data_IF_646983078170
#
_entry.id   IF_646983078170
#
_cell.length_a   1.000
_cell.length_b   1.000
_cell.length_c   1.000
_cell.angle_alpha   90.00
_cell.angle_beta   90.00
_cell.angle_gamma   90.00
#
_symmetry.space_group_name_H-M   'P 1'
#
loop_
_entity.id
_entity.type
_entity.pdbx_description
1 polymer ?
#
# COMPACT_ATOMS: atom_id res chain seq x y z
N UNK A 1 -10.64 -9.83 -11.51
CA UNK A 1 -9.86 -11.39 -12.53
C UNK A 1 -9.35 -12.74 -11.59
N UNK A 2 -9.63 -12.88 -11.46
CA UNK A 2 -9.08 -14.66 -10.13
C UNK A 2 -8.30 -15.53 -10.97
N UNK A 3 -6.87 -16.09 -10.58
CA UNK A 3 -6.16 -16.92 -11.49
C UNK A 3 -6.18 -17.85 -9.99
N UNK A 4 -6.45 -19.24 -10.84
CA UNK A 4 -6.23 -20.42 -9.89
C UNK A 4 -5.17 -21.07 -9.94
N UNK A 5 -4.54 -21.40 -9.27
CA UNK A 5 -3.04 -21.72 -9.34
C UNK A 5 -3.11 -23.13 -7.94
N UNK A 6 -2.48 -24.02 -8.49
CA UNK A 6 -2.52 -25.57 -7.49
C UNK A 6 -0.96 -25.69 -7.22
N UNK A 7 -0.81 -25.26 -5.94
CA UNK A 7 0.44 -26.02 -5.12
C UNK A 7 0.71 -27.04 -4.32
N UNK A 8 1.89 -26.97 -3.60
CA UNK A 8 1.72 -28.72 -3.07
C UNK A 8 0.38 -27.98 -1.68
N UNK A 9 0.25 -27.05 -1.17
CA UNK A 9 -0.36 -26.69 -0.04
C UNK A 9 -1.76 -26.47 -0.26
N UNK A 10 -2.09 -26.43 -1.79
CA UNK A 10 -3.44 -26.57 -2.14
C UNK A 10 -3.90 -25.86 -2.93
N UNK A 11 -5.23 -25.99 -3.24
CA UNK A 11 -5.58 -24.96 -4.71
C UNK A 11 -6.18 -23.33 -3.99
N UNK A 12 -5.70 -22.77 -5.07
CA UNK A 12 -5.28 -21.23 -4.44
C UNK A 12 -6.09 -20.10 -5.44
N UNK A 13 -7.21 -19.16 -5.11
CA UNK A 13 -7.63 -18.84 -6.33
C UNK A 13 -6.78 -17.05 -5.77
N UNK A 14 -6.17 -16.32 -6.62
CA UNK A 14 -5.18 -15.47 -6.69
C UNK A 14 -5.70 -14.39 -7.33
N UNK A 15 -5.54 -13.21 -6.27
CA UNK A 15 -6.47 -11.97 -6.81
C UNK A 15 -5.23 -11.23 -7.75
N UNK A 16 -4.46 -11.38 -8.01
CA UNK A 16 -3.17 -10.64 -8.27
C UNK A 16 -2.63 -11.09 -9.39
N UNK A 17 -2.06 -10.30 -10.48
CA UNK A 17 -1.46 -10.77 -11.58
C UNK A 17 -0.24 -10.86 -11.57
N UNK A 18 0.56 -10.33 -10.31
CA UNK A 18 2.07 -10.42 -10.04
C UNK A 18 1.95 -10.84 -8.77
N UNK A 19 2.85 -11.74 -8.14
CA UNK A 19 3.55 -12.15 -7.25
C UNK A 19 4.84 -13.01 -6.91
N UNK A 20 5.58 -12.75 -5.70
CA UNK A 20 6.58 -13.71 -5.91
C UNK A 20 5.91 -15.16 -5.16
N UNK A 21 6.92 -16.61 -6.02
CA UNK A 21 6.26 -17.50 -5.68
C UNK A 21 7.09 -18.83 -6.59
N UNK A 22 6.78 -19.72 -6.12
CA UNK A 22 7.37 -20.92 -7.10
C UNK A 22 6.83 -21.26 -8.56
N UNK A 23 7.22 -22.09 -9.17
CA UNK A 23 7.34 -22.87 -10.61
C UNK A 23 5.61 -22.86 -10.36
N UNK A 24 4.78 -23.11 -9.87
CA UNK A 24 3.35 -23.33 -9.36
C UNK A 24 2.86 -22.13 -9.84
N UNK A 25 3.57 -21.09 -9.05
CA UNK A 25 2.46 -19.82 -9.81
C UNK A 25 2.56 -19.22 -11.24
N UNK A 26 4.10 -19.35 -11.63
CA UNK A 26 4.45 -19.30 -13.00
C UNK A 26 3.54 -20.00 -14.15
N UNK A 27 3.20 -21.40 -13.89
CA UNK A 27 2.71 -22.21 -14.37
C UNK A 27 0.82 -21.81 -14.67
N UNK A 28 0.45 -21.37 -13.07
CA UNK A 28 -0.88 -20.68 -13.05
C UNK A 28 -0.96 -19.17 -14.10
N UNK A 29 -0.02 -19.01 -14.33
CA UNK A 29 0.22 -17.49 -15.44
C UNK A 29 0.31 -16.36 -14.34
N UNK A 30 0.77 -15.90 -13.59
CA UNK A 30 1.39 -15.32 -12.39
C UNK A 30 2.73 -15.14 -12.83
N UNK A 31 2.62 -13.07 -12.97
CA UNK A 31 4.26 -13.47 -13.22
C UNK A 31 5.27 -12.27 -11.54
N UNK A 32 6.30 -12.74 -11.53
CA UNK A 32 7.59 -12.49 -10.27
C UNK A 32 8.13 -10.91 -10.82
N UNK A 33 8.03 -10.33 -12.74
CA UNK A 33 8.47 -9.68 -12.89
C UNK A 33 8.20 -8.42 -12.24
N UNK A 34 9.07 -7.54 -11.48
CA UNK A 34 8.47 -6.40 -10.85
C UNK A 34 7.71 -5.19 -11.84
N UNK A 35 7.30 -3.82 -11.94
CA UNK A 35 7.19 -3.22 -12.69
C UNK A 35 7.94 -1.89 -11.63
N UNK A 36 8.95 -1.31 -12.73
CA UNK A 36 10.06 -0.87 -11.93
C UNK A 36 10.32 0.77 -12.28
N UNK A 37 10.49 1.65 -11.58
CA UNK A 37 10.22 3.41 -12.01
C UNK A 37 11.11 3.76 -11.11
N UNK A 38 11.85 4.70 -11.66
CA UNK A 38 12.77 5.15 -10.92
C UNK A 38 12.23 7.13 -10.62
N UNK A 39 12.36 7.53 -9.90
CA UNK A 39 11.74 9.00 -9.43
C UNK A 39 13.31 9.86 -9.01
N UNK A 40 13.53 10.64 -9.84
CA UNK A 40 14.83 11.87 -8.87
C UNK A 40 13.81 12.31 -8.24
N UNK A 41 14.39 12.58 -7.12
CA UNK A 41 13.60 13.40 -5.69
C UNK A 41 13.68 14.56 -5.88
N UNK A 42 13.19 15.85 -5.34
CA UNK A 42 13.20 17.13 -5.37
C UNK A 42 12.91 17.82 -4.27
N UNK A 43 12.50 18.78 -4.00
CA UNK A 43 12.77 19.88 -2.82
C UNK A 43 10.74 19.90 -2.99
N UNK A 44 10.08 19.53 -3.73
CA UNK A 44 8.59 19.45 -3.89
C UNK A 44 8.20 17.95 -3.06
N UNK A 45 9.29 16.88 -2.95
CA UNK A 45 8.83 15.72 -2.28
C UNK A 45 8.51 15.86 -0.97
N UNK A 46 7.78 15.74 -0.33
CA UNK A 46 7.71 16.05 0.90
C UNK A 46 7.53 14.04 1.90
N UNK A 47 6.77 13.28 1.09
CA UNK A 47 7.27 11.93 1.82
C UNK A 47 6.75 10.82 0.99
N UNK A 48 7.25 9.92 1.05
CA UNK A 48 6.78 8.49 0.43
C UNK A 48 5.94 8.01 1.79
N UNK A 49 5.03 7.12 0.96
CA UNK A 49 4.11 5.90 1.67
C UNK A 49 4.08 4.74 0.98
N UNK A 50 4.43 3.64 1.74
CA UNK A 50 4.13 2.32 0.89
C UNK A 50 3.23 1.70 2.40
N UNK A 51 2.38 1.16 1.47
CA UNK A 51 1.26 0.31 1.81
C UNK A 51 0.70 -1.28 2.00
N UNK A 52 -0.04 -2.02 2.55
CA UNK A 52 -0.81 -2.63 1.99
C UNK A 52 -1.59 -2.72 1.50
N UNK A 53 -2.54 -3.23 0.45
CA UNK A 53 -4.20 -3.76 0.16
C UNK A 53 -4.99 -3.18 1.70
N UNK A 54 -4.56 -3.64 2.70
CA UNK A 54 -5.23 -3.81 4.12
C UNK A 54 -5.13 -2.49 4.14
N UNK A 55 -4.52 -1.54 3.79
CA UNK A 55 -4.55 0.03 4.30
C UNK A 55 -5.63 1.14 3.06
N UNK A 56 -5.07 0.23 1.85
CA UNK A 56 -5.08 1.23 0.55
C UNK A 56 -6.45 0.89 0.28
N UNK A 57 -7.21 -0.62 0.53
CA UNK A 57 -8.78 -0.94 0.26
C UNK A 57 -10.00 -0.40 0.68
N UNK A 58 -9.73 -0.16 2.27
CA UNK A 58 -10.66 0.37 2.81
C UNK A 58 -10.68 2.04 2.24
N UNK A 59 -9.82 2.81 2.34
CA UNK A 59 -9.85 3.88 1.47
C UNK A 59 -10.54 3.74 0.07
N UNK A 60 -10.53 3.03 -0.33
CA UNK A 60 -11.44 2.65 -1.88
C UNK A 60 -12.62 3.01 -1.80
N UNK A 61 -13.05 1.87 -0.71
CA UNK A 61 -14.05 2.23 -0.76
C UNK A 61 -15.38 3.52 -0.24
N UNK A 62 -14.66 4.53 -0.13
CA UNK A 62 -14.58 5.85 0.62
C UNK A 62 -14.10 6.63 -0.67
N UNK A 63 -13.46 6.31 -1.36
CA UNK A 63 -13.22 7.17 -2.37
C UNK A 63 -13.23 6.77 -3.88
N UNK A 64 -13.63 7.93 -5.19
CA UNK A 64 -14.20 8.00 -5.99
C UNK A 64 -12.93 7.30 -7.18
N UNK A 65 -11.76 6.43 -6.32
CA UNK A 65 -10.59 5.85 -7.39
C UNK A 65 -9.26 6.41 -7.13
N UNK A 66 -8.29 6.02 -7.40
CA UNK A 66 -7.22 6.21 -7.08
C UNK A 66 -6.28 7.41 -6.44
N UNK A 67 -6.44 7.90 -7.88
CA UNK A 67 -6.46 9.51 -7.33
C UNK A 67 -7.31 10.35 -6.00
N UNK A 68 -8.41 10.05 -5.34
CA UNK A 68 -8.87 10.59 -4.63
C UNK A 68 -8.45 10.24 -3.38
N UNK A 69 -8.14 9.01 -2.73
CA UNK A 69 -7.69 7.57 -2.52
C UNK A 69 -6.13 8.36 -1.81
N UNK A 70 -5.24 8.57 -2.69
CA UNK A 70 -4.00 9.05 -3.09
C UNK A 70 -4.02 10.60 -2.09
N UNK A 71 -4.75 11.36 -2.71
CA UNK A 71 -5.26 12.81 -1.80
C UNK A 71 -5.60 12.65 -0.30
N UNK A 72 -6.29 12.03 -0.15
CA UNK A 72 -7.00 11.67 1.07
C UNK A 72 -5.79 10.71 2.16
N UNK A 73 -4.68 10.44 1.72
CA UNK A 73 -3.77 9.82 2.33
C UNK A 73 -2.77 10.77 2.41
N UNK A 74 -2.40 11.61 1.35
CA UNK A 74 -1.73 12.53 1.36
C UNK A 74 -2.02 14.02 2.39
N UNK A 75 -3.16 14.41 2.72
CA UNK A 75 -3.95 15.38 3.86
C UNK A 75 -3.49 14.79 5.29
N UNK A 76 -3.71 13.03 5.71
CA UNK A 76 -3.71 12.83 6.63
C UNK A 76 -2.35 12.70 7.14
N UNK A 77 -0.93 12.16 6.18
CA UNK A 77 0.07 12.55 6.55
C UNK A 77 0.48 14.18 6.70
N UNK A 78 0.19 14.83 5.71
CA UNK A 78 0.68 16.03 5.86
C UNK A 78 0.04 16.76 7.01
N UNK A 79 -1.24 16.48 7.56
CA UNK A 79 -1.64 16.90 9.14
C UNK A 79 -1.04 16.33 10.10
N UNK A 80 -0.62 15.18 10.15
CA UNK A 80 0.12 14.60 11.43
C UNK A 80 1.24 15.04 11.45
N UNK A 81 2.22 15.14 10.22
CA UNK A 81 3.38 15.84 10.11
C UNK A 81 3.44 17.32 10.54
N UNK A 82 2.32 18.62 10.14
CA UNK A 82 2.24 19.24 10.59
C UNK A 82 1.85 19.67 12.55
N UNK A 83 1.61 18.45 12.77
CA UNK A 83 1.53 18.44 14.33
C UNK A 83 1.99 17.64 15.58
N UNK A 84 3.77 17.71 14.64
CA UNK A 84 5.09 17.53 15.11
C UNK A 84 4.79 15.80 15.28
N UNK A 85 4.17 14.84 14.85
CA UNK A 85 4.02 13.24 14.80
C UNK A 85 5.39 12.59 14.28
N UNK A 86 5.97 11.97 14.82
CA UNK A 86 7.05 10.81 13.94
C UNK A 86 6.27 10.15 13.16
N UNK A 87 7.29 9.67 11.83
CA UNK A 87 6.55 9.02 10.54
C UNK A 87 6.23 7.73 11.30
N UNK A 88 6.68 6.82 12.36
CA UNK A 88 6.38 6.12 12.88
C UNK A 88 4.83 6.36 13.40
N UNK A 89 4.30 6.96 14.48
CA UNK A 89 3.58 7.72 14.81
C UNK A 89 1.95 7.93 13.62
N UNK A 90 2.53 8.21 12.49
CA UNK A 90 2.03 8.65 11.11
C UNK A 90 1.64 7.31 10.83
N UNK A 91 2.49 6.46 10.57
CA UNK A 91 2.27 4.80 9.70
C UNK A 91 1.11 4.20 11.02
N UNK A 92 1.28 4.43 11.97
CA UNK A 92 0.48 3.97 12.85
C UNK A 92 -1.47 4.46 12.82
N UNK A 93 -1.03 5.40 12.72
CA UNK A 93 -2.37 6.17 12.80
C UNK A 93 -3.16 6.17 11.16
N UNK A 94 -2.06 5.83 10.20
CA UNK A 94 -2.63 4.93 9.04
C UNK A 94 -3.39 3.73 8.99
N UNK A 95 -2.94 2.75 9.57
CA UNK A 95 -3.45 1.52 9.70
C UNK A 95 -4.48 1.31 10.91
N UNK A 96 -4.66 2.42 11.68
CA UNK A 96 -5.69 2.23 12.62
C UNK A 96 -6.72 3.40 12.11
N UNK A 97 -6.72 3.97 11.22
CA UNK A 97 -7.23 4.48 10.07
C UNK A 97 -8.37 3.61 9.46
N UNK A 98 -7.33 2.66 8.49
CA UNK A 98 -8.05 1.44 7.88
C UNK A 98 -8.64 0.86 8.71
N UNK A 99 -8.14 0.33 10.18
CA UNK A 99 -8.81 -0.29 10.94
C UNK A 99 -10.06 0.01 11.19
N UNK A 100 -10.17 1.50 11.21
CA UNK A 100 -11.51 2.13 11.88
C UNK A 100 -12.88 2.36 10.74
N UNK A 101 -11.93 2.37 9.94
CA UNK A 101 -13.15 1.82 8.40
C UNK A 101 -13.70 0.95 7.81
N UNK A 102 -13.70 -0.08 8.90
CA UNK A 102 -14.18 -1.06 8.29
C UNK A 102 -12.66 -2.31 7.63
N UNK A 103 -11.74 -1.79 8.05
CA UNK A 103 -10.41 -2.91 7.05
C UNK A 103 -10.51 -4.38 8.31
N UNK A 104 -10.98 -5.33 7.35
CA UNK A 104 -10.29 -6.80 7.87
C UNK A 104 -9.44 -7.63 7.69
N UNK A 105 -8.95 -7.02 6.49
CA UNK A 105 -7.64 -7.58 6.41
C UNK A 105 -6.23 -7.48 7.24
N UNK A 106 -4.92 -7.90 7.02
CA UNK A 106 -3.21 -7.30 7.50
C UNK A 106 -2.97 -5.74 6.86
N UNK A 107 -3.23 -5.43 7.78
CA UNK A 107 -2.69 -3.82 7.48
C UNK A 107 -1.21 -3.51 7.91
N UNK A 108 -0.21 -2.94 6.69
CA UNK A 108 0.74 -2.75 7.05
C UNK A 108 1.54 -1.45 6.31
N UNK A 109 1.77 -0.69 6.64
CA UNK A 109 2.51 0.69 6.39
C UNK A 109 3.69 1.07 6.94
N UNK A 110 4.34 2.38 5.84
CA UNK A 110 5.72 2.64 5.94
C UNK A 110 5.57 4.21 5.36
N UNK A 111 5.85 4.98 6.44
CA UNK A 111 6.06 6.52 6.09
C UNK A 111 7.63 6.64 6.14
N UNK A 112 7.81 7.45 5.14
CA UNK A 112 9.32 8.48 5.02
C UNK A 112 8.94 9.45 4.71
N UNK A 113 9.31 10.52 5.73
CA UNK A 113 9.31 12.30 5.83
C UNK A 113 10.68 12.48 4.97
N UNK A 114 10.06 12.99 3.83
CA UNK A 114 11.34 13.30 2.53
C UNK A 114 11.61 15.17 3.29
N UNK A 115 12.69 15.62 2.56
CA UNK A 115 13.20 16.97 3.00
C UNK A 115 13.14 17.31 4.66
N UNK A 116 14.27 18.33 4.80
CA UNK A 116 15.25 18.69 6.26
C UNK A 116 13.70 19.10 7.41
N UNK A 117 13.55 18.16 8.25
CA UNK A 117 13.13 18.77 9.75
C UNK A 117 14.47 20.00 9.87
N UNK A 118 13.49 20.96 9.88
CA UNK A 118 13.51 22.23 10.20
C UNK A 118 12.62 23.09 11.17
#
# INVERSE_FOLDING_TARGET
>A
MRVAVNTPAGKWQVAVARALGGSEWRGGGISDAADVTTLRLDESHTFLVLASDGVWGVLDQLAEGSAARSRGVAWRVAAARAAGKSAGDIADGLVRCAAREGGTDNASCIVLLLGSGT
#
